data_IF_313919635394
#
_entry.id   IF_313919635394
#
_cell.length_a   1.000
_cell.length_b   1.000
_cell.length_c   1.000
_cell.angle_alpha   90.00
_cell.angle_beta   90.00
_cell.angle_gamma   90.00
#
_symmetry.space_group_name_H-M   'P 1'
#
loop_
_entity.id
_entity.type
_entity.pdbx_description
1 polymer ?
#
# COMPACT_ATOMS: atom_id res chain seq x y z
N UNK A 1 3.94 8.01 -20.65
CA UNK A 1 3.13 7.05 -21.42
C UNK A 1 3.98 5.39 -22.36
N UNK A 2 4.35 5.68 -23.26
CA UNK A 2 5.39 4.87 -24.44
C UNK A 2 5.85 4.03 -23.13
N UNK A 3 6.96 4.51 -22.21
CA UNK A 3 8.00 3.96 -21.44
C UNK A 3 7.37 3.05 -20.41
N UNK A 4 6.08 3.53 -19.83
CA UNK A 4 4.69 2.34 -18.90
C UNK A 4 4.88 1.38 -20.01
N UNK A 5 4.52 1.66 -20.99
CA UNK A 5 3.94 0.37 -22.15
C UNK A 5 4.96 -0.86 -22.32
N UNK A 6 6.29 -0.14 -22.48
CA UNK A 6 7.36 -1.00 -22.58
C UNK A 6 7.68 -1.74 -21.02
N UNK A 7 7.67 -1.13 -19.99
CA UNK A 7 7.60 -2.17 -18.67
C UNK A 7 6.66 -2.53 -18.48
N UNK A 8 5.15 -2.52 -18.83
CA UNK A 8 4.48 -3.62 -18.63
C UNK A 8 4.68 -4.69 -19.56
N UNK A 9 4.72 -4.09 -20.91
CA UNK A 9 5.08 -5.34 -21.66
C UNK A 9 6.45 -6.62 -20.76
N UNK A 10 7.16 -5.94 -21.35
CA UNK A 10 8.45 -6.79 -20.47
C UNK A 10 7.79 -7.15 -18.75
N UNK A 11 7.35 -7.41 -17.76
CA UNK A 11 6.57 -7.87 -16.62
C UNK A 11 5.66 -8.96 -17.82
N UNK A 12 4.42 -8.35 -18.13
CA UNK A 12 3.68 -9.69 -18.87
C UNK A 12 4.55 -11.11 -19.83
N UNK A 13 5.39 -10.53 -20.33
CA UNK A 13 6.46 -11.81 -21.00
C UNK A 13 7.09 -12.35 -19.99
N UNK A 14 7.66 -11.34 -19.01
CA UNK A 14 8.49 -12.73 -17.70
C UNK A 14 7.47 -13.20 -17.07
N UNK A 15 6.48 -13.03 -16.73
CA UNK A 15 5.48 -13.16 -15.55
C UNK A 15 4.03 -14.05 -16.41
N UNK A 16 3.62 -13.54 -17.64
CA UNK A 16 2.50 -13.83 -18.18
C UNK A 16 1.19 -12.51 -18.12
N UNK A 17 0.26 -12.95 -18.95
CA UNK A 17 -1.22 -12.31 -18.55
C UNK A 17 -1.56 -12.32 -16.81
N UNK A 18 -1.68 -10.87 -16.09
CA UNK A 18 -2.18 -10.89 -14.90
C UNK A 18 -3.79 -11.73 -14.67
N UNK A 19 -4.18 -12.28 -14.25
CA UNK A 19 -5.38 -12.74 -13.93
C UNK A 19 -6.29 -11.35 -13.27
N UNK A 20 -5.50 -11.04 -12.32
CA UNK A 20 -6.10 -9.53 -11.14
C UNK A 20 -5.20 -8.73 -11.31
N UNK A 21 -5.96 -7.69 -10.94
CA UNK A 21 -5.26 -6.58 -10.78
C UNK A 21 -5.62 -5.63 -9.32
N UNK A 22 -5.06 -6.11 -8.24
CA UNK A 22 -5.30 -5.16 -6.52
C UNK A 22 -4.55 -3.70 -6.52
N UNK A 23 -5.81 -2.91 -5.88
CA UNK A 23 -5.46 -1.51 -5.49
C UNK A 23 -5.58 -1.88 -4.06
N UNK A 24 -4.68 -1.45 -3.28
CA UNK A 24 -4.79 -1.38 -1.55
C UNK A 24 -4.63 -0.12 -1.31
N UNK A 25 -5.24 1.12 -0.55
CA UNK A 25 -5.30 2.24 -0.34
C UNK A 25 -5.39 1.81 1.40
N UNK A 26 -4.57 2.54 1.87
CA UNK A 26 -4.42 2.66 3.25
C UNK A 26 -5.72 4.10 3.80
N UNK A 27 -6.22 3.34 4.87
CA UNK A 27 -7.38 4.25 5.76
C UNK A 27 -6.92 4.59 6.87
N UNK A 28 -6.85 6.08 7.13
CA UNK A 28 -6.03 6.75 7.79
C UNK A 28 -6.31 6.62 9.50
N UNK A 29 -7.96 6.01 9.31
CA UNK A 29 -8.55 5.68 10.57
C UNK A 29 -8.74 4.24 11.01
N UNK A 30 -7.91 3.45 10.99
CA UNK A 30 -7.35 2.24 11.30
C UNK A 30 -6.97 2.15 12.59
N UNK A 31 -7.36 1.52 13.28
CA UNK A 31 -6.95 1.37 14.84
C UNK A 31 -5.78 1.57 14.80
N UNK A 32 -4.84 0.61 14.27
CA UNK A 32 -3.47 0.43 14.41
C UNK A 32 -2.87 2.04 14.37
N UNK A 33 -3.58 2.92 13.26
CA UNK A 33 -2.81 4.01 13.19
C UNK A 33 -3.26 5.31 14.54
N UNK A 34 -4.38 5.28 14.94
CA UNK A 34 -5.18 6.01 15.61
C UNK A 34 -4.01 5.24 17.42
N UNK A 35 -4.35 4.29 17.32
CA UNK A 35 -3.22 4.19 18.63
C UNK A 35 -2.01 4.15 18.59
N UNK A 36 -1.20 4.48 17.82
CA UNK A 36 -0.06 4.64 17.98
C UNK A 36 0.17 6.12 17.42
N UNK A 37 -1.18 6.80 17.26
CA UNK A 37 -0.58 8.86 17.32
C UNK A 37 -0.01 8.67 18.75
N UNK A 38 0.97 9.22 18.85
CA UNK A 38 1.17 9.45 20.37
C UNK A 38 0.78 10.47 21.04
N UNK A 39 -0.11 11.82 20.68
CA UNK A 39 -0.57 12.73 20.99
C UNK A 39 -2.43 13.03 19.99
N UNK A 40 -3.02 13.43 20.69
CA UNK A 40 -4.44 13.55 21.34
C UNK A 40 -5.00 14.73 19.85
N UNK A 41 -3.92 15.43 19.44
CA UNK A 41 -4.02 16.81 18.52
C UNK A 41 -3.11 16.09 17.24
N UNK A 42 -2.48 15.33 17.34
CA UNK A 42 -1.79 14.67 15.60
C UNK A 42 -3.00 13.79 15.09
N UNK A 43 -3.06 14.24 13.62
CA UNK A 43 -3.49 13.37 12.79
C UNK A 43 -2.68 12.16 12.16
N UNK A 44 -3.38 10.94 11.37
CA UNK A 44 -2.63 10.36 10.48
C UNK A 44 -1.58 10.99 9.18
N UNK A 45 -2.06 12.40 9.66
CA UNK A 45 -1.43 13.24 7.93
C UNK A 45 -0.56 14.09 8.81
N UNK A 46 -0.28 13.87 9.99
CA UNK A 46 1.02 14.40 10.83
C UNK A 46 2.09 13.32 11.43
N UNK A 47 1.30 12.01 10.75
CA UNK A 47 2.52 10.94 11.44
C UNK A 47 2.63 10.17 9.87
N UNK A 48 3.32 10.42 8.86
CA UNK A 48 3.32 10.11 7.80
C UNK A 48 4.08 8.43 7.82
N UNK A 49 5.02 8.32 8.73
CA UNK A 49 5.96 7.11 8.98
C UNK A 49 4.91 5.89 9.83
N UNK A 50 3.87 6.53 10.66
CA UNK A 50 3.03 5.66 11.16
C UNK A 50 2.14 4.88 10.21
N UNK A 51 1.36 5.48 9.58
CA UNK A 51 0.62 5.39 8.41
C UNK A 51 1.29 4.02 7.36
N UNK A 52 2.10 4.77 6.90
CA UNK A 52 3.22 3.96 5.92
C UNK A 52 3.36 2.26 6.30
N UNK A 53 4.05 2.46 7.65
CA UNK A 53 4.70 1.47 8.63
C UNK A 53 3.17 -0.17 9.19
N UNK A 54 1.93 0.98 8.89
CA UNK A 54 0.66 -0.29 9.44
C UNK A 54 0.24 -0.39 7.84
N UNK A 55 0.33 0.18 6.72
CA UNK A 55 0.39 0.07 5.47
C UNK A 55 1.03 -1.15 4.79
N UNK A 56 2.48 -1.39 5.61
CA UNK A 56 3.26 -2.07 5.19
C UNK A 56 2.86 -3.50 5.31
N UNK A 57 2.20 -3.52 6.80
CA UNK A 57 1.81 -4.29 7.60
C UNK A 57 1.07 -5.32 7.28
N UNK A 58 -0.43 -4.56 6.32
CA UNK A 58 -1.66 -4.59 5.87
C UNK A 58 -1.34 -5.56 4.29
N UNK A 59 -0.59 -4.78 3.77
CA UNK A 59 -0.13 -5.11 2.51
C UNK A 59 0.99 -6.69 2.38
N UNK A 60 1.49 -6.60 3.62
CA UNK A 60 2.53 -8.15 3.60
C UNK A 60 1.70 -9.52 4.21
N UNK A 61 0.10 -8.76 5.07
CA UNK A 61 -0.82 -9.90 5.14
C UNK A 61 -1.72 -10.63 4.24
N UNK A 62 -2.28 -9.36 3.23
CA UNK A 62 -2.83 -9.29 1.96
C UNK A 62 -2.43 -10.23 0.96
N UNK A 63 -0.73 -10.50 0.98
CA UNK A 63 -0.01 -11.03 0.21
C UNK A 63 0.66 -12.34 0.64
N UNK A 64 0.56 -12.68 1.85
CA UNK A 64 0.58 -14.32 2.67
C UNK A 64 -0.77 -15.06 1.96
N UNK A 65 -1.66 -14.89 1.82
CA UNK A 65 -2.49 -16.12 0.97
C UNK A 65 -2.12 -15.92 -0.13
#
# INVERSE_FOLDING_TARGET
MYKSYQDSIAIVREYGKPDVFVTMTCNPTWEEIEKKIPEPNQSAQDRPDIVARVWQQKLAELLKD
#
